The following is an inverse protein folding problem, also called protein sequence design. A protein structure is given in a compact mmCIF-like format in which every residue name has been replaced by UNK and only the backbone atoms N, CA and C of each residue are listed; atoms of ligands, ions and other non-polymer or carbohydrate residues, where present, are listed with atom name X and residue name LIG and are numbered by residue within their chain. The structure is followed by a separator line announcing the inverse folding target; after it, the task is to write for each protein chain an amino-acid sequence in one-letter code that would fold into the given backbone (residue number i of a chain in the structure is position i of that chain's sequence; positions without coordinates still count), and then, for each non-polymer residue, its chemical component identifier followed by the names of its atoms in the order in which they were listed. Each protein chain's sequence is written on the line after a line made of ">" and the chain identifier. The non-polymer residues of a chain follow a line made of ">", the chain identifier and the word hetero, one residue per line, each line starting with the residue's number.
data_IF_784596345930
#
_entry.id   IF_784596345930
#
_cell.length_a   1.000
_cell.length_b   1.000
_cell.length_c   1.000
_cell.angle_alpha   90.00
_cell.angle_beta   90.00
_cell.angle_gamma   90.00
#
_symmetry.space_group_name_H-M   'P 1'
#
loop_
_entity.id
_entity.type
_entity.pdbx_description
1 polymer ?
#
# COMPACT_ATOMS: atom_id res chain seq x y z
N UNK A 1 -19.03 4.09 -13.99
CA UNK A 1 -18.51 2.89 -13.70
C UNK A 1 -16.73 3.39 -13.38
N UNK A 2 -16.64 3.08 -12.62
CA UNK A 2 -15.00 3.51 -11.79
C UNK A 2 -14.23 2.10 -12.60
N UNK A 3 -12.28 2.90 -12.77
CA UNK A 3 -11.65 2.45 -13.00
C UNK A 3 -11.17 2.38 -12.13
N UNK A 4 -10.64 1.54 -11.43
CA UNK A 4 -10.00 1.34 -9.77
C UNK A 4 -8.10 1.50 -10.06
N UNK A 5 -8.10 0.71 -11.27
CA UNK A 5 -6.80 1.05 -11.68
C UNK A 5 -6.76 1.82 -12.99
N UNK A 6 -5.19 2.65 -12.84
CA UNK A 6 -4.68 3.00 -13.40
C UNK A 6 -4.30 2.50 -14.93
N UNK A 7 -3.83 1.25 -14.57
CA UNK A 7 -3.26 0.51 -16.01
C UNK A 7 -3.87 -0.05 -17.06
N UNK A 8 -5.73 -0.09 -16.17
CA UNK A 8 -7.00 -0.67 -17.09
C UNK A 8 -6.58 -1.89 -16.70
N UNK A 9 -5.85 -3.04 -16.34
CA UNK A 9 -5.00 -4.21 -16.22
C UNK A 9 -5.54 -5.01 -14.53
N UNK A 10 -6.86 -5.77 -14.20
CA UNK A 10 -6.86 -6.67 -14.01
C UNK A 10 -7.91 -7.77 -13.83
N UNK A 11 -8.00 -8.88 -13.39
CA UNK A 11 -8.94 -9.91 -13.64
C UNK A 11 -9.82 -9.53 -12.42
N UNK A 12 -11.40 -8.90 -12.53
CA UNK A 12 -11.78 -8.62 -11.87
C UNK A 12 -11.68 -7.27 -10.92
N UNK A 13 -11.05 -6.08 -11.62
CA UNK A 13 -10.87 -4.99 -10.95
C UNK A 13 -12.26 -4.32 -10.46
N UNK A 14 -13.42 -4.74 -10.82
CA UNK A 14 -14.98 -3.89 -10.32
C UNK A 14 -14.63 -4.54 -8.75
N UNK A 15 -13.92 -6.01 -8.23
CA UNK A 15 -13.87 -6.24 -6.93
C UNK A 15 -13.20 -5.51 -6.19
N UNK A 16 -12.26 -4.55 -6.67
CA UNK A 16 -11.25 -3.92 -5.75
C UNK A 16 -11.82 -2.51 -5.65
N UNK A 17 -13.26 -1.87 -5.93
CA UNK A 17 -13.64 -0.91 -6.16
C UNK A 17 -14.19 -0.74 -4.86
N UNK A 18 -14.18 0.42 -4.28
CA UNK A 18 -13.93 0.87 -2.45
C UNK A 18 -13.45 -0.29 -1.75
N UNK A 19 -12.33 -1.48 -2.01
CA UNK A 19 -12.11 -2.17 -1.48
C UNK A 19 -10.29 -1.09 -0.59
N UNK A 20 -9.74 -2.03 0.23
CA UNK A 20 -8.62 -0.74 1.10
C UNK A 20 -7.24 -1.88 0.50
N UNK A 21 -6.55 -1.06 -0.17
CA UNK A 21 -5.14 -1.49 -0.88
C UNK A 21 -4.08 -1.71 0.14
N UNK A 22 -4.19 -0.86 1.22
CA UNK A 22 -3.51 -0.58 2.30
C UNK A 22 -4.05 -0.17 3.62
N UNK A 23 -3.35 -0.61 4.80
CA UNK A 23 -3.94 -0.83 6.10
C UNK A 23 -2.73 -0.35 7.23
N UNK A 24 -3.21 0.51 8.02
CA UNK A 24 -1.94 0.92 9.34
C UNK A 24 -2.47 0.44 10.37
N UNK A 25 -2.46 -0.18 11.50
CA UNK A 25 -2.22 -0.63 13.00
C UNK A 25 -1.25 -0.57 13.58
N UNK A 26 -1.62 0.42 15.28
CA UNK A 26 -0.89 0.62 16.48
C UNK A 26 -0.82 -0.82 16.88
N UNK A 27 0.77 -1.72 17.30
CA UNK A 27 -0.06 -3.16 17.59
C UNK A 27 1.86 -2.50 19.06
N UNK A 28 0.92 -2.52 20.06
CA UNK A 28 2.16 -2.22 21.12
C UNK A 28 2.34 -0.98 21.35
N UNK A 29 3.87 -1.30 21.17
CA UNK A 29 4.92 0.01 20.86
C UNK A 29 5.49 -0.21 19.39
N UNK A 30 5.02 -0.55 18.66
CA UNK A 30 5.16 -0.57 17.04
C UNK A 30 3.89 -0.62 16.24
N UNK A 31 4.32 -0.60 14.76
CA UNK A 31 3.14 -0.02 13.56
C UNK A 31 3.02 -1.15 12.88
N UNK A 32 2.34 -1.70 12.71
CA UNK A 32 1.61 -2.84 11.47
C UNK A 32 1.35 -1.94 10.33
N UNK A 33 2.02 -2.64 8.99
CA UNK A 33 1.49 -1.66 7.74
C UNK A 33 1.53 -3.50 7.00
N UNK A 34 -0.25 -2.61 6.14
CA UNK A 34 -1.07 -4.62 5.57
C UNK A 34 -0.75 -3.97 4.12
N UNK A 35 -0.35 -4.17 3.02
CA UNK A 35 -0.73 -4.14 1.69
C UNK A 35 -1.14 -5.08 1.07
N UNK A 36 -2.65 -5.45 0.43
CA UNK A 36 -3.07 -5.98 -0.73
C UNK A 36 -1.99 -6.42 -1.52
N UNK A 37 -1.80 -5.41 -2.50
CA UNK A 37 -0.71 -6.17 -3.74
C UNK A 37 0.78 -6.29 -2.84
N UNK A 38 1.29 -7.17 -3.56
CA UNK A 38 3.03 -7.50 -3.05
C UNK A 38 3.66 -6.32 -4.00
N UNK A 39 3.96 -5.66 -2.83
CA UNK A 39 4.69 -4.15 -3.24
C UNK A 39 6.25 -4.64 -3.78
N UNK A 40 6.83 -5.81 -3.10
CA UNK A 40 7.97 -6.33 -3.66
C UNK A 40 8.10 -7.37 -4.81
N UNK A 41 7.04 -7.11 -5.53
CA UNK A 41 7.07 -7.97 -6.71
C UNK A 41 7.69 -7.30 -7.43
N UNK A 42 8.65 -8.43 -8.23
CA UNK A 42 9.39 -7.46 -9.54
C UNK A 42 8.73 -7.51 -10.65
N UNK A 43 8.80 -6.06 -10.52
CA UNK A 43 7.53 -5.45 -11.58
C UNK A 43 7.02 -4.06 -11.12
N UNK A 44 6.80 -3.73 -10.09
CA UNK A 44 6.28 -2.96 -9.86
C UNK A 44 7.45 -1.52 -9.82
N UNK A 45 6.58 -0.32 -10.17
CA UNK A 45 6.95 0.70 -10.51
C UNK A 45 7.67 1.06 -9.41
N UNK A 46 9.00 2.26 -10.02
CA UNK A 46 9.88 2.80 -8.99
C UNK A 46 9.42 3.43 -7.73
N UNK A 47 8.20 3.89 -7.82
CA UNK A 47 7.60 5.04 -7.31
C UNK A 47 7.02 4.08 -6.14
N UNK A 48 7.05 2.57 -6.12
CA UNK A 48 6.25 1.84 -5.07
C UNK A 48 7.33 1.24 -3.87
N UNK A 49 8.61 1.63 -3.98
CA UNK A 49 9.65 1.22 -3.29
C UNK A 49 9.88 2.24 -1.78
N UNK A 50 9.18 3.32 -1.91
CA UNK A 50 8.99 3.86 -0.67
C UNK A 50 7.96 3.62 0.15
N UNK A 51 6.98 2.59 -0.18
CA UNK A 51 5.59 2.06 0.79
C UNK A 51 6.69 1.19 1.60
N UNK A 52 7.62 0.16 0.88
CA UNK A 52 8.61 -0.96 2.04
C UNK A 52 9.51 -0.03 3.03
N UNK A 53 10.34 1.19 2.56
CA UNK A 53 11.23 1.69 3.46
C UNK A 53 10.27 3.18 4.11
N UNK A 54 9.31 3.83 3.77
CA UNK A 54 8.65 4.13 4.66
C UNK A 54 8.02 3.21 5.67
N UNK A 55 7.12 1.86 5.26
CA UNK A 55 6.78 1.22 6.33
C UNK A 55 7.94 0.76 7.76
N UNK A 56 9.53 0.51 6.98
CA UNK A 56 10.35 -0.29 8.06
C UNK A 56 10.84 1.31 8.57
N UNK A 57 11.08 2.60 8.30
CA UNK A 57 11.74 3.74 8.76
C UNK A 57 10.16 4.17 9.83
N UNK A 58 8.82 4.20 9.33
CA UNK A 58 7.83 4.92 10.08
C UNK A 58 7.79 4.19 11.42
N UNK A 59 8.19 3.08 11.79
CA UNK A 59 7.97 2.12 12.88
C UNK A 59 8.52 2.67 14.11
N UNK A 60 9.06 3.67 13.77
CA UNK A 60 9.86 4.95 15.05
C UNK A 60 9.37 5.64 15.81
N UNK A 61 8.74 6.72 15.20
CA UNK A 61 8.02 7.82 15.26
C UNK A 61 7.65 8.58 14.16
N UNK A 62 5.92 9.20 14.33
CA UNK A 62 5.23 8.98 12.76
C UNK A 62 5.92 10.49 12.18
N UNK A 63 5.67 10.05 10.75
CA UNK A 63 6.19 11.48 9.57
C UNK A 63 4.73 11.92 9.42
N UNK A 64 4.51 13.29 9.80
CA UNK A 64 3.66 14.25 9.42
C UNK A 64 3.58 14.44 7.73
N UNK A 65 2.78 13.65 7.19
CA UNK A 65 2.28 14.21 5.74
C UNK A 65 1.77 15.79 5.59
N UNK A 66 2.36 16.81 4.81
CA UNK A 66 1.81 17.98 4.00
C UNK A 66 0.82 17.74 3.13
#
# INVERSE_FOLDING_TARGET
>A
NASPLRSGWAWGQGYLEGAVEAAEATIGKGKLYLFAPEITFRAQPHGTFKWLFNAIYGGGNPVPVP
#
